data_IF_965595926387
#
_entry.id   IF_965595926387
#
_cell.length_a   1.000
_cell.length_b   1.000
_cell.length_c   1.000
_cell.angle_alpha   90.00
_cell.angle_beta   90.00
_cell.angle_gamma   90.00
#
_symmetry.space_group_name_H-M   'P 1'
#
loop_
_entity.id
_entity.type
_entity.pdbx_description
1 polymer ?
#
# COMPACT_ATOMS: atom_id res chain seq x y z
N UNK A 1 35.91 -11.28 -10.18
CA UNK A 1 35.60 -12.86 -9.35
C UNK A 1 34.89 -12.66 -8.92
N UNK A 2 33.98 -13.62 -9.75
CA UNK A 2 32.53 -14.78 -9.56
C UNK A 2 33.05 -15.24 -8.60
N UNK A 3 32.38 -15.17 -7.23
CA UNK A 3 32.75 -16.41 -6.42
C UNK A 3 30.96 -16.68 -5.45
N UNK A 4 30.37 -17.88 -6.36
CA UNK A 4 29.94 -18.85 -5.22
C UNK A 4 29.14 -18.63 -4.71
N UNK A 5 27.79 -18.37 -4.92
CA UNK A 5 26.12 -18.54 -4.49
C UNK A 5 26.24 -19.92 -3.65
N UNK A 6 26.00 -20.07 -2.43
CA UNK A 6 25.93 -21.08 -1.57
C UNK A 6 24.64 -22.04 -1.88
N UNK A 7 25.60 -23.31 -2.78
CA UNK A 7 24.46 -24.47 -3.15
C UNK A 7 24.04 -25.00 -2.03
N UNK A 8 24.60 -25.18 -0.66
CA UNK A 8 24.03 -25.81 0.26
C UNK A 8 22.46 -25.16 0.63
N UNK A 9 22.60 -23.83 0.73
CA UNK A 9 21.12 -23.15 1.10
C UNK A 9 20.18 -23.79 0.32
N UNK A 10 20.52 -24.10 -0.88
CA UNK A 10 19.40 -23.98 -1.64
C UNK A 10 19.40 -25.79 -1.98
N UNK A 11 19.60 -26.44 -1.43
CA UNK A 11 19.74 -27.84 -1.57
C UNK A 11 19.11 -28.24 -0.01
N UNK A 12 19.33 -27.65 0.84
CA UNK A 12 18.88 -27.49 2.47
C UNK A 12 17.56 -27.14 2.15
N UNK A 13 16.95 -26.05 1.48
CA UNK A 13 15.61 -25.82 0.76
C UNK A 13 14.81 -27.00 0.20
N UNK A 14 15.50 -27.49 -0.71
CA UNK A 14 15.00 -28.65 -1.41
C UNK A 14 14.90 -29.99 -0.43
N UNK A 15 15.70 -30.47 0.59
CA UNK A 15 15.78 -30.94 2.06
C UNK A 15 14.77 -31.11 2.81
N UNK A 16 14.01 -30.03 2.65
CA UNK A 16 12.66 -30.09 3.67
C UNK A 16 10.94 -30.40 2.94
N UNK A 17 11.67 -30.38 1.55
CA UNK A 17 10.26 -30.97 0.94
C UNK A 17 9.91 -32.48 1.05
N UNK A 18 11.34 -33.56 0.88
CA UNK A 18 11.18 -35.09 1.04
C UNK A 18 11.71 -35.93 2.40
N UNK A 19 10.31 -35.84 2.99
CA UNK A 19 10.06 -36.92 3.80
C UNK A 19 9.59 -38.13 3.02
N UNK A 20 10.76 -38.52 3.23
CA UNK A 20 10.78 -40.14 2.69
C UNK A 20 9.86 -41.26 3.82
N UNK A 21 8.93 -41.02 3.13
CA UNK A 21 7.91 -42.55 3.72
C UNK A 21 8.43 -43.73 3.77
N UNK A 22 9.06 -43.87 5.09
CA UNK A 22 9.32 -45.61 5.02
C UNK A 22 8.34 -46.49 5.77
N UNK A 23 7.55 -47.39 5.02
CA UNK A 23 6.78 -48.32 5.25
C UNK A 23 7.04 -48.70 6.70
N UNK A 24 6.25 -48.16 7.61
CA UNK A 24 5.70 -48.82 9.16
C UNK A 24 4.36 -48.77 8.85
N UNK A 25 3.50 -49.48 9.34
CA UNK A 25 2.21 -49.58 9.03
C UNK A 25 1.84 -48.33 9.94
N UNK A 26 1.42 -47.27 10.01
CA UNK A 26 1.00 -46.52 10.66
C UNK A 26 -0.48 -46.29 11.87
N UNK A 27 -0.35 -46.10 12.60
CA UNK A 27 -1.53 -46.36 13.72
C UNK A 27 -2.50 -45.20 13.21
N UNK A 28 -3.66 -45.44 13.11
CA UNK A 28 -4.38 -44.39 12.45
C UNK A 28 -4.47 -42.81 13.18
N UNK A 29 -3.64 -43.13 14.41
CA UNK A 29 -3.20 -42.05 15.62
C UNK A 29 -2.77 -40.78 14.88
N UNK A 30 -1.99 -40.79 13.88
CA UNK A 30 -1.10 -40.00 13.22
C UNK A 30 -1.72 -38.67 12.97
N UNK A 31 -1.49 -37.72 14.15
CA UNK A 31 -2.21 -36.37 14.22
C UNK A 31 -2.26 -35.76 13.14
N UNK A 32 -2.61 -35.68 12.22
CA UNK A 32 -2.93 -34.73 11.00
C UNK A 32 -2.83 -33.43 11.94
N UNK A 33 -1.28 -32.77 11.67
CA UNK A 33 -0.91 -31.63 11.91
C UNK A 33 -1.75 -30.59 11.50
N UNK A 34 -2.27 -30.18 12.94
CA UNK A 34 -3.33 -29.60 12.54
C UNK A 34 -3.34 -27.89 12.08
N UNK A 35 -3.76 -27.87 10.35
CA UNK A 35 -3.35 -26.66 9.72
C UNK A 35 -3.50 -24.94 10.30
N UNK A 36 -2.81 -24.52 10.77
CA UNK A 36 -2.41 -23.20 10.86
C UNK A 36 -3.33 -22.02 10.08
N UNK A 37 -3.70 -20.79 10.80
CA UNK A 37 -4.31 -20.24 10.40
C UNK A 37 -3.16 -19.51 9.30
N UNK A 38 -1.65 -19.42 8.76
CA UNK A 38 -0.88 -19.19 8.12
C UNK A 38 -1.37 -20.17 6.43
N UNK A 39 -1.30 -22.22 7.25
CA UNK A 39 -1.42 -22.24 6.12
C UNK A 39 -2.82 -21.94 5.26
N UNK A 40 -3.09 -22.06 6.20
CA UNK A 40 -5.15 -21.15 5.04
C UNK A 40 -4.54 -19.96 4.59
N UNK A 41 -4.23 -19.49 4.74
CA UNK A 41 -3.81 -18.44 4.31
C UNK A 41 -3.24 -18.51 2.80
N UNK A 42 -1.75 -19.02 3.17
CA UNK A 42 -1.39 -19.79 2.01
C UNK A 42 -1.94 -20.60 0.86
N UNK A 43 -2.74 -21.42 1.34
CA UNK A 43 -3.70 -22.10 1.04
C UNK A 43 -4.87 -21.66 -0.37
N UNK A 44 -5.14 -21.15 0.64
CA UNK A 44 -6.08 -19.29 -0.33
C UNK A 44 -5.57 -18.79 -1.02
N UNK A 45 -4.32 -18.00 -0.93
CA UNK A 45 -3.40 -17.40 -1.93
C UNK A 45 -3.25 -18.07 -3.07
N UNK A 46 -2.65 -19.46 -2.63
CA UNK A 46 -2.22 -20.48 -4.17
C UNK A 46 -3.29 -20.68 -5.01
N UNK A 47 -4.58 -20.84 -4.42
CA UNK A 47 -5.76 -20.67 -4.96
C UNK A 47 -6.47 -19.86 -5.96
N UNK A 48 -6.43 -18.39 -5.21
CA UNK A 48 -6.66 -17.35 -5.64
C UNK A 48 -5.85 -16.41 -6.53
N UNK A 49 -4.62 -16.32 -6.02
CA UNK A 49 -3.45 -15.09 -6.63
C UNK A 49 -2.57 -16.11 -7.86
N UNK A 50 -2.96 -17.23 -7.77
CA UNK A 50 -2.18 -18.47 -8.67
C UNK A 50 -3.12 -17.68 -10.05
N UNK A 51 -4.12 -17.75 -9.95
CA UNK A 51 -5.18 -17.68 -11.22
C UNK A 51 -4.99 -16.20 -11.57
N UNK A 52 -5.05 -15.37 -10.67
CA UNK A 52 -4.35 -13.68 -10.87
C UNK A 52 -3.41 -13.31 -11.64
N UNK A 53 -2.14 -14.09 -10.64
CA UNK A 53 -1.21 -13.72 -11.21
C UNK A 53 -0.27 -14.69 -12.00
N UNK A 54 -1.00 -15.94 -12.31
CA UNK A 54 -0.56 -16.87 -13.24
C UNK A 54 1.06 -17.13 -13.12
N UNK A 55 2.23 -17.07 -14.08
CA UNK A 55 3.29 -17.52 -14.08
C UNK A 55 3.93 -16.45 -12.91
N UNK A 56 3.80 -15.48 -12.86
CA UNK A 56 4.18 -15.13 -11.61
C UNK A 56 4.12 -14.62 -10.22
N UNK A 57 3.08 -15.45 -9.74
CA UNK A 57 2.51 -16.05 -8.61
C UNK A 57 3.86 -16.55 -8.05
N UNK A 58 4.26 -17.76 -8.78
CA UNK A 58 5.71 -18.27 -8.12
C UNK A 58 6.74 -17.54 -7.20
N UNK A 59 7.39 -16.51 -7.70
CA UNK A 59 8.01 -15.61 -7.53
C UNK A 59 7.49 -14.75 -6.63
N UNK A 60 6.09 -14.27 -6.88
CA UNK A 60 5.61 -12.77 -5.80
C UNK A 60 5.43 -14.26 -4.28
N UNK A 61 5.01 -15.53 -4.66
CA UNK A 61 4.86 -16.63 -3.47
C UNK A 61 6.18 -16.67 -2.66
N UNK A 62 7.19 -16.96 -3.42
CA UNK A 62 8.24 -17.48 -2.63
C UNK A 62 9.21 -15.99 -1.87
N UNK A 63 8.90 -14.69 -2.58
CA UNK A 63 9.06 -13.55 -1.85
C UNK A 63 8.42 -13.19 -0.55
N UNK A 64 7.12 -13.51 -0.39
CA UNK A 64 6.10 -13.48 0.28
C UNK A 64 6.64 -14.06 1.41
N UNK A 65 7.17 -15.18 1.64
CA UNK A 65 7.15 -16.36 2.41
C UNK A 65 8.97 -16.17 3.33
N UNK A 66 9.43 -15.31 2.56
CA UNK A 66 11.19 -15.01 3.22
C UNK A 66 10.47 -13.84 4.73
N UNK A 67 10.51 -14.58 5.56
CA UNK A 67 10.64 -14.34 6.86
C UNK A 67 11.44 -12.97 7.04
N UNK A 68 12.98 -12.38 6.94
CA UNK A 68 13.23 -11.57 6.62
C UNK A 68 12.98 -10.14 6.05
N UNK A 69 12.69 -9.42 6.49
CA UNK A 69 12.25 -7.92 5.92
C UNK A 69 13.10 -7.24 5.50
N UNK A 70 13.32 -6.32 4.20
CA UNK A 70 14.27 -5.47 3.99
C UNK A 70 13.24 -3.95 4.30
N UNK A 71 13.83 -3.29 5.05
CA UNK A 71 13.46 -1.60 4.91
C UNK A 71 14.42 -0.73 4.46
N UNK A 72 13.58 0.15 4.40
CA UNK A 72 14.37 1.84 4.27
C UNK A 72 14.08 2.60 5.72
N UNK A 73 14.91 3.38 5.75
CA UNK A 73 15.04 4.07 7.09
C UNK A 73 14.81 5.66 6.66
N UNK A 74 13.85 5.98 7.23
CA UNK A 74 13.03 7.48 6.87
C UNK A 74 13.77 8.29 7.87
N UNK A 75 14.79 9.22 7.78
CA UNK A 75 15.39 9.93 8.51
C UNK A 75 14.58 10.81 9.11
N UNK A 76 14.77 11.10 10.75
CA UNK A 76 13.99 11.84 11.23
C UNK A 76 14.51 13.47 10.88
N UNK A 77 13.38 14.35 10.26
CA UNK A 77 13.55 15.63 10.59
C UNK A 77 13.54 16.69 12.01
N UNK A 78 13.13 16.04 12.68
CA UNK A 78 13.32 16.28 13.93
C UNK A 78 14.71 15.75 15.46
N UNK A 79 15.63 15.45 14.40
CA UNK A 79 16.74 14.92 15.07
C UNK A 79 18.23 15.44 14.10
N UNK A 80 19.32 14.98 14.51
CA UNK A 80 20.36 15.65 14.02
C UNK A 80 20.61 15.04 12.69
N UNK A 81 19.68 15.45 11.84
CA UNK A 81 20.08 15.43 10.47
C UNK A 81 21.26 15.24 9.34
N UNK A 82 21.90 16.16 9.66
CA UNK A 82 23.16 15.59 8.73
C UNK A 82 24.35 14.85 9.56
N UNK A 83 24.46 14.31 10.75
CA UNK A 83 24.66 13.62 11.22
C UNK A 83 24.21 11.75 11.27
N UNK A 84 23.08 11.85 10.78
CA UNK A 84 22.32 10.26 10.69
C UNK A 84 22.77 10.42 8.99
N UNK A 85 23.04 11.57 8.33
CA UNK A 85 22.90 11.22 6.69
C UNK A 85 23.97 10.53 6.08
N UNK A 86 25.21 11.18 7.01
CA UNK A 86 26.54 10.64 7.39
C UNK A 86 27.05 9.37 7.79
N UNK A 87 26.20 9.31 8.31
CA UNK A 87 26.48 7.67 9.25
C UNK A 87 25.69 6.73 8.33
N UNK A 88 24.52 6.93 7.65
CA UNK A 88 23.74 6.11 7.13
C UNK A 88 24.49 5.77 5.21
N UNK A 89 24.96 6.85 4.92
CA UNK A 89 26.10 6.80 3.90
C UNK A 89 27.23 6.34 4.02
N UNK A 90 28.09 6.13 4.96
CA UNK A 90 29.22 5.18 5.24
C UNK A 90 28.78 3.76 5.60
N UNK A 91 27.66 3.39 5.99
CA UNK A 91 26.82 2.01 6.21
C UNK A 91 26.58 1.91 4.15
N UNK A 92 27.09 2.46 3.48
CA UNK A 92 26.63 2.59 1.98
C UNK A 92 25.09 2.17 1.80
N UNK A 93 24.26 2.95 2.58
CA UNK A 93 23.36 3.28 2.06
C UNK A 93 22.72 4.49 1.28
N UNK A 94 22.11 4.93 0.22
CA UNK A 94 21.62 5.85 -0.40
C UNK A 94 20.52 6.29 -0.56
N UNK A 95 20.74 7.83 -0.66
CA UNK A 95 18.79 8.29 -0.53
C UNK A 95 18.31 8.45 -1.80
N UNK A 96 16.57 7.86 -1.58
CA UNK A 96 15.90 7.26 -2.72
C UNK A 96 15.64 8.72 -3.20
N UNK A 97 15.57 9.72 -3.16
CA UNK A 97 15.85 10.96 -3.89
C UNK A 97 17.00 10.68 -5.16
N UNK A 98 18.03 10.46 -4.89
CA UNK A 98 19.22 10.38 -5.49
C UNK A 98 19.40 9.76 -6.57
N UNK A 99 18.93 8.14 -5.98
CA UNK A 99 18.47 7.18 -7.15
C UNK A 99 17.25 7.95 -8.27
N UNK A 100 16.29 8.24 -7.72
CA UNK A 100 15.16 9.07 -8.68
C UNK A 100 15.60 9.41 -9.61
N UNK A 101 16.40 11.14 -9.12
CA UNK A 101 17.23 11.98 -10.28
C UNK A 101 17.98 11.31 -11.09
N UNK A 102 18.74 10.19 -10.84
CA UNK A 102 19.89 9.68 -11.39
C UNK A 102 19.20 8.96 -12.74
N UNK A 103 18.30 8.13 -12.33
CA UNK A 103 17.52 7.13 -13.12
C UNK A 103 16.84 8.41 -14.13
N UNK A 104 16.38 8.94 -13.15
CA UNK A 104 15.27 10.25 -14.45
C UNK A 104 16.30 10.88 -15.45
N UNK A 105 17.24 11.08 -15.19
CA UNK A 105 18.21 11.91 -16.15
C UNK A 105 18.68 10.51 -17.36
N UNK A 106 18.84 9.49 -16.61
CA UNK A 106 19.47 8.68 -17.49
C UNK A 106 18.62 8.30 -18.68
N UNK A 107 16.63 7.93 -18.37
CA UNK A 107 15.60 7.91 -19.27
C UNK A 107 15.63 9.28 -20.28
N UNK A 108 16.00 10.64 -19.50
CA UNK A 108 15.69 11.47 -20.39
C UNK A 108 16.65 11.49 -21.52
N UNK A 109 17.80 10.95 -21.31
CA UNK A 109 19.10 10.93 -22.10
C UNK A 109 18.67 10.32 -22.99
N UNK A 110 18.29 9.11 -22.82
CA UNK A 110 18.39 7.45 -23.49
C UNK A 110 16.68 7.49 -24.40
N UNK A 111 15.95 8.24 -24.55
CA UNK A 111 14.30 8.19 -25.00
C UNK A 111 14.51 7.07 -26.07
N UNK A 112 14.83 6.38 -27.19
CA UNK A 112 14.59 5.32 -27.91
C UNK A 112 15.09 3.95 -27.37
N UNK A 113 15.58 3.97 -25.74
CA UNK A 113 15.47 2.47 -25.24
C UNK A 113 13.66 2.55 -24.58
N UNK A 114 13.48 3.04 -24.24
CA UNK A 114 12.14 3.19 -24.01
C UNK A 114 11.10 2.82 -24.76
N UNK A 115 10.82 3.43 -25.81
CA UNK A 115 10.17 3.03 -27.09
C UNK A 115 10.07 1.40 -27.02
N UNK A 116 11.46 1.08 -27.18
CA UNK A 116 11.86 -0.43 -28.11
C UNK A 116 10.46 -1.26 -26.78
N UNK A 117 10.76 -0.92 -25.62
CA UNK A 117 9.60 -1.50 -24.77
C UNK A 117 8.27 -1.61 -25.20
N UNK A 118 7.67 -0.10 -25.14
CA UNK A 118 6.41 0.49 -26.15
C UNK A 118 5.99 -0.57 -26.75
N UNK A 119 6.91 -0.86 -27.92
CA UNK A 119 6.84 -1.60 -29.12
C UNK A 119 6.52 -3.00 -28.82
N UNK A 120 7.25 -3.73 -27.89
CA UNK A 120 7.71 -4.93 -27.55
C UNK A 120 5.83 -5.22 -26.84
N UNK A 121 5.65 -4.05 -25.87
CA UNK A 121 4.24 -4.62 -25.36
C UNK A 121 3.21 -4.27 -26.12
N UNK A 122 3.11 -3.12 -27.41
CA UNK A 122 1.98 -2.98 -28.47
C UNK A 122 1.99 -4.76 -29.15
N UNK A 123 3.10 -5.24 -29.57
CA UNK A 123 3.06 -6.69 -30.06
C UNK A 123 2.56 -7.18 -29.01
N UNK A 124 3.01 -7.26 -28.08
CA UNK A 124 2.35 -8.38 -26.84
C UNK A 124 0.90 -8.49 -26.81
N UNK A 125 0.41 -7.37 -26.46
CA UNK A 125 -1.11 -6.99 -26.75
C UNK A 125 -1.60 -7.43 -27.73
N UNK A 126 -1.26 -7.26 -28.97
CA UNK A 126 -2.05 -7.64 -29.93
C UNK A 126 -1.72 -9.06 -30.41
N UNK A 127 -0.72 -9.78 -29.71
CA UNK A 127 -0.57 -11.17 -29.68
C UNK A 127 -1.99 -11.27 -28.56
N UNK A 128 -1.98 -10.70 -27.65
CA UNK A 128 -3.25 -11.76 -26.64
C UNK A 128 -4.43 -10.88 -27.19
N UNK A 129 -4.52 -9.62 -27.78
CA UNK A 129 -6.18 -9.74 -28.84
C UNK A 129 -6.28 -10.80 -29.29
N UNK A 130 -5.00 -11.37 -30.59
CA UNK A 130 -5.21 -12.10 -31.38
C UNK A 130 -5.76 -13.53 -30.86
N UNK A 131 -5.06 -14.00 -29.68
CA UNK A 131 -5.61 -15.13 -29.05
C UNK A 131 -6.97 -14.69 -27.85
N UNK A 132 -7.14 -13.42 -27.75
CA UNK A 132 -8.44 -13.55 -27.26
C UNK A 132 -9.95 -13.11 -28.19
N UNK A 133 -9.53 -13.04 -29.41
CA UNK A 133 -10.21 -13.52 -30.63
C UNK A 133 -10.72 -14.60 -31.32
N UNK A 134 -9.97 -15.41 -30.64
CA UNK A 134 -10.86 -17.40 -30.90
C UNK A 134 -11.69 -17.58 -29.87
N UNK A 135 -11.52 -16.84 -28.91
CA UNK A 135 -12.32 -17.44 -27.61
C UNK A 135 -13.32 -16.23 -27.50
N UNK A 136 -14.56 -16.94 -27.77
CA UNK A 136 -16.13 -16.23 -27.12
C UNK A 136 -15.95 -14.20 -27.42
N UNK A 137 -16.48 -13.59 -27.53
CA UNK A 137 -16.85 -12.30 -27.62
C UNK A 137 -17.42 -11.41 -26.16
N UNK A 138 -16.81 -12.34 -25.11
CA UNK A 138 -17.15 -11.77 -23.31
C UNK A 138 -16.31 -11.99 -22.73
N UNK A 139 -15.15 -11.62 -22.81
CA UNK A 139 -13.87 -11.50 -21.72
C UNK A 139 -13.51 -10.28 -21.72
N UNK A 140 -13.79 -9.60 -21.71
CA UNK A 140 -13.05 -8.09 -21.02
C UNK A 140 -12.40 -7.89 -19.88
N UNK A 141 -12.30 -7.20 -19.34
CA UNK A 141 -11.30 -6.64 -17.95
C UNK A 141 -12.39 -6.82 -16.69
N UNK A 142 -13.93 -6.96 -17.35
CA UNK A 142 -15.15 -7.87 -16.15
C UNK A 142 -14.59 -9.22 -15.45
N UNK A 143 -13.67 -10.34 -16.73
CA UNK A 143 -13.01 -11.60 -16.14
C UNK A 143 -12.51 -11.32 -15.24
N UNK A 144 -11.78 -10.71 -14.49
CA UNK A 144 -10.87 -10.09 -13.66
C UNK A 144 -11.64 -10.18 -12.17
N UNK A 145 -12.69 -9.52 -12.34
CA UNK A 145 -13.49 -9.17 -11.29
C UNK A 145 -14.48 -10.46 -11.35
N UNK A 146 -14.79 -11.44 -12.10
CA UNK A 146 -15.59 -12.55 -12.00
C UNK A 146 -15.26 -13.75 -11.02
N UNK A 147 -13.77 -13.54 -11.95
CA UNK A 147 -13.16 -14.76 -10.71
C UNK A 147 -12.14 -14.62 -9.47
N UNK A 148 -13.69 -14.78 -8.45
CA UNK A 148 -13.47 -14.74 -7.11
C UNK A 148 -13.65 -16.71 -6.83
N UNK A 149 -12.38 -17.69 -6.29
CA UNK A 149 -13.07 -18.74 -5.93
C UNK A 149 -14.08 -19.15 -5.21
N UNK A 150 -15.02 -20.25 -5.75
CA UNK A 150 -16.04 -20.16 -4.70
C UNK A 150 -15.38 -21.04 -3.62
N UNK A 151 -15.27 -20.30 -2.77
CA UNK A 151 -14.71 -20.81 -0.86
C UNK A 151 -16.03 -21.07 -0.45
N UNK A 152 -16.43 -23.12 -0.18
CA UNK A 152 -16.96 -23.01 0.77
C UNK A 152 -17.11 -22.72 1.96
N UNK A 153 -17.51 -22.09 2.43
CA UNK A 153 -17.57 -21.71 4.01
C UNK A 153 -18.46 -22.69 4.70
N UNK A 154 -18.11 -23.43 5.50
CA UNK A 154 -18.83 -24.72 5.78
C UNK A 154 -18.95 -23.98 7.37
N UNK A 155 -20.57 -23.95 7.64
CA UNK A 155 -21.53 -23.71 8.84
C UNK A 155 -21.57 -22.16 8.88
N UNK A 156 -22.38 -22.02 7.88
CA UNK A 156 -22.94 -20.79 7.66
C UNK A 156 -24.33 -21.14 7.13
N UNK A 157 -25.42 -20.87 7.81
CA UNK A 157 -26.97 -21.57 7.15
C UNK A 157 -27.02 -21.12 5.85
N UNK A 158 -26.48 -19.53 5.66
CA UNK A 158 -27.17 -18.80 4.26
C UNK A 158 -25.76 -18.94 3.67
N UNK A 159 -25.61 -20.38 3.11
CA UNK A 159 -24.53 -20.54 1.62
C UNK A 159 -24.39 -19.64 0.65
N UNK A 160 -23.46 -18.38 0.60
CA UNK A 160 -23.38 -17.86 -0.16
C UNK A 160 -22.15 -18.07 -0.75
N UNK A 161 -21.66 -17.96 -1.96
CA UNK A 161 -20.48 -18.32 -2.94
C UNK A 161 -19.64 -17.28 -2.28
N UNK A 162 -18.30 -17.20 -2.36
CA UNK A 162 -17.72 -15.68 -2.26
C UNK A 162 -17.72 -14.68 -3.67
N UNK A 163 -17.56 -15.43 -4.58
CA UNK A 163 -18.18 -14.84 -5.83
C UNK A 163 -19.86 -14.12 -5.72
N UNK A 164 -20.55 -14.53 -5.54
CA UNK A 164 -21.63 -14.15 -5.40
C UNK A 164 -21.70 -12.74 -3.88
N UNK A 165 -20.73 -13.01 -3.50
CA UNK A 165 -20.95 -12.12 -1.94
C UNK A 165 -20.35 -10.71 -2.63
N UNK A 166 -19.67 -10.93 -3.82
CA UNK A 166 -18.87 -9.75 -4.60
C UNK A 166 -19.89 -9.26 -5.91
N UNK A 167 -21.02 -9.88 -6.05
CA UNK A 167 -21.63 -9.94 -6.81
C UNK A 167 -22.15 -8.54 -7.65
N UNK A 168 -22.04 -7.47 -6.54
CA UNK A 168 -22.37 -5.98 -7.04
C UNK A 168 -20.94 -5.85 -8.35
N UNK A 169 -20.06 -6.31 -7.74
CA UNK A 169 -18.92 -6.12 -9.13
C UNK A 169 -19.17 -6.00 -10.35
N UNK A 170 -20.00 -7.25 -10.20
CA UNK A 170 -20.24 -7.75 -11.76
C UNK A 170 -21.26 -6.77 -12.77
N UNK A 171 -22.05 -5.67 -12.08
CA UNK A 171 -22.44 -4.58 -12.57
C UNK A 171 -21.50 -3.15 -13.16
N UNK A 172 -21.00 -3.52 -13.97
CA UNK A 172 -20.35 -2.19 -14.57
C UNK A 172 -21.65 -1.27 -15.37
N UNK A 173 -21.60 -0.72 -14.40
CA UNK A 173 -22.38 1.10 -14.84
C UNK A 173 -20.94 1.30 -15.56
N UNK A 174 -22.11 2.04 -16.82
CA UNK A 174 -21.13 2.85 -17.66
C UNK A 174 -20.41 4.02 -17.45
N UNK A 175 -20.04 3.76 -16.43
CA UNK A 175 -19.65 5.64 -15.85
C UNK A 175 -18.01 5.40 -16.16
N UNK A 176 -17.59 6.60 -16.91
CA UNK A 176 -16.59 7.03 -17.60
C UNK A 176 -15.07 7.65 -16.62
N UNK A 177 -14.58 7.39 -16.16
CA UNK A 177 -13.56 7.54 -15.48
C UNK A 177 -12.42 8.72 -16.28
N UNK A 178 -12.03 9.54 -15.68
CA UNK A 178 -11.23 10.70 -16.04
C UNK A 178 -9.63 9.93 -15.86
N UNK A 179 -8.95 9.66 -16.46
CA UNK A 179 -7.73 9.25 -16.57
C UNK A 179 -6.67 9.80 -17.20
N UNK A 180 -5.54 11.23 -16.30
CA UNK A 180 -4.74 11.61 -16.53
C UNK A 180 -3.39 11.11 -16.54
N UNK A 181 -2.28 11.37 -17.40
CA UNK A 181 -0.79 11.19 -16.85
C UNK A 181 -0.24 11.67 -16.06
N UNK A 182 0.24 11.39 -15.06
CA UNK A 182 1.73 12.12 -14.36
C UNK A 182 2.76 11.68 -14.73
N UNK A 183 3.44 12.88 -14.66
CA UNK A 183 4.69 12.51 -15.46
C UNK A 183 6.10 12.55 -14.44
N UNK A 184 5.84 13.45 -13.72
CA UNK A 184 6.85 13.84 -12.66
C UNK A 184 6.28 13.07 -11.17
N UNK A 185 7.20 12.84 -10.25
CA UNK A 185 7.04 12.39 -9.08
C UNK A 185 7.74 13.51 -8.21
N UNK A 186 6.75 14.10 -7.12
CA UNK A 186 7.40 15.26 -6.64
C UNK A 186 8.19 14.56 -5.31
N UNK A 187 10.00 14.87 -4.79
CA UNK A 187 9.83 14.56 -3.66
C UNK A 187 10.08 15.84 -2.95
N UNK A 188 9.55 15.75 -1.16
CA UNK A 188 9.32 17.05 -0.45
C UNK A 188 10.91 17.28 -0.51
N UNK A 189 11.07 18.20 -0.19
CA UNK A 189 12.45 18.73 0.14
C UNK A 189 13.60 18.08 1.59
N UNK A 190 12.63 17.94 2.49
CA UNK A 190 12.79 17.16 3.88
C UNK A 190 12.78 16.22 4.15
N UNK A 191 12.65 15.26 2.90
CA UNK A 191 11.88 14.19 3.28
C UNK A 191 13.25 13.68 2.90
N UNK A 192 14.26 12.48 3.58
CA UNK A 192 15.01 12.23 3.66
C UNK A 192 14.98 10.54 3.98
N UNK A 193 15.25 9.78 2.80
CA UNK A 193 14.64 8.18 2.71
C UNK A 193 16.04 7.47 2.00
N UNK A 194 16.52 6.31 2.76
CA UNK A 194 18.07 5.78 2.64
C UNK A 194 17.09 4.24 2.45
N UNK A 195 17.93 3.58 1.31
CA UNK A 195 18.05 2.21 1.36
C UNK A 195 19.60 1.66 0.72
N UNK A 196 19.06 0.55 0.55
CA UNK A 196 20.65 -0.45 0.16
C UNK A 196 19.86 -1.04 -1.28
N UNK A 197 21.30 -1.17 -1.85
CA UNK A 197 21.02 -1.51 -3.33
C UNK A 197 20.28 -2.64 -3.71
N UNK A 198 20.52 -2.82 -4.68
CA UNK A 198 19.59 -4.08 -4.76
C UNK A 198 20.29 -5.72 -4.62
N UNK A 199 20.03 -6.50 -3.90
CA UNK A 199 20.71 -8.06 -3.60
C UNK A 199 21.98 -7.47 -2.53
N UNK A 200 21.63 -6.15 -2.09
CA UNK A 200 23.00 -5.77 -0.32
C UNK A 200 21.97 -6.09 0.34
N UNK A 201 22.24 -7.61 1.44
CA UNK A 201 21.39 -7.61 2.39
C UNK A 201 22.05 -6.94 4.10
N UNK A 202 22.59 -6.12 4.08
CA UNK A 202 22.47 -4.98 4.49
C UNK A 202 21.64 -4.31 5.36
N UNK A 203 21.28 -4.57 6.37
CA UNK A 203 20.43 -3.83 7.74
C UNK A 203 21.12 -2.58 8.37
N UNK A 204 19.94 -1.86 8.23
CA UNK A 204 20.17 -0.65 9.43
C UNK A 204 20.05 -0.85 10.66
N UNK A 205 21.02 -0.11 11.59
CA UNK A 205 21.64 -0.39 12.89
C UNK A 205 19.87 -0.10 13.50
N UNK A 206 20.04 -0.59 14.84
CA UNK A 206 18.81 0.26 15.92
C UNK A 206 19.36 1.67 15.58
N UNK A 207 17.65 2.08 15.58
CA UNK A 207 17.53 3.66 15.43
C UNK A 207 18.33 4.43 16.61
N UNK A 208 19.16 5.25 17.16
CA UNK A 208 19.40 5.61 18.25
C UNK A 208 18.63 7.17 18.57
N UNK A 209 18.60 7.73 19.69
CA UNK A 209 18.26 8.79 20.42
C UNK A 209 19.63 9.81 19.66
N UNK A 210 18.57 11.16 19.01
CA UNK A 210 19.76 12.36 18.56
C UNK A 210 19.81 13.32 19.89
N UNK A 211 20.28 14.18 19.47
CA UNK A 211 20.61 15.85 20.74
C UNK A 211 19.36 16.28 21.32
N UNK A 212 18.26 16.05 20.22
CA UNK A 212 16.98 16.33 20.39
C UNK A 212 16.04 15.09 21.33
N UNK A 213 16.69 14.50 21.72
CA UNK A 213 16.34 13.10 22.71
C UNK A 213 14.92 12.51 21.80
N UNK A 214 14.45 12.69 20.48
CA UNK A 214 13.62 11.66 19.45
C UNK A 214 14.78 10.75 18.41
N UNK A 215 14.39 9.23 18.19
CA UNK A 215 14.79 8.52 17.53
C UNK A 215 15.55 9.40 16.53
N UNK A 216 16.25 8.38 15.84
CA UNK A 216 16.74 9.32 14.62
C UNK A 216 16.75 8.77 13.36
N UNK A 217 15.77 7.90 13.11
CA UNK A 217 14.86 7.53 11.62
C UNK A 217 13.75 6.13 12.05
N UNK A 218 13.04 6.13 11.47
CA UNK A 218 12.08 4.88 11.35
C UNK A 218 12.26 3.97 10.22
N UNK A 219 12.19 2.84 10.77
CA UNK A 219 12.06 1.76 9.86
C UNK A 219 10.61 1.51 9.17
N UNK A 220 10.69 1.63 7.85
CA UNK A 220 9.44 1.15 7.14
C UNK A 220 9.46 0.60 6.52
N UNK A 221 8.04 -0.27 5.82
CA UNK A 221 8.71 -1.44 4.58
C UNK A 221 8.94 -0.13 3.04
N UNK A 222 9.44 -0.44 2.21
CA UNK A 222 10.38 0.18 1.45
C UNK A 222 8.82 0.67 0.27
N UNK A 223 8.11 -0.19 0.11
CA UNK A 223 6.90 -0.15 -0.69
C UNK A 223 5.74 0.99 -0.01
N UNK A 224 5.89 1.39 1.16
CA UNK A 224 5.15 1.90 2.02
C UNK A 224 5.13 3.39 1.84
N UNK A 225 6.54 3.12 1.14
CA UNK A 225 6.97 5.15 0.94
C UNK A 225 6.37 5.39 -0.18
N UNK A 226 5.89 4.83 -0.94
CA UNK A 226 5.00 4.94 -2.67
C UNK A 226 4.04 5.92 -2.51
N UNK A 227 2.74 5.54 -1.46
CA UNK A 227 1.43 6.10 -0.90
C UNK A 227 1.82 7.50 -0.62
N UNK A 228 3.01 7.80 -0.05
CA UNK A 228 3.21 8.59 0.77
C UNK A 228 4.03 10.17 -0.44
N UNK A 229 4.54 9.27 -0.98
CA UNK A 229 5.38 10.27 -2.23
C UNK A 229 3.92 10.71 -3.11
N UNK A 230 3.13 10.13 -3.39
CA UNK A 230 1.98 9.50 -4.32
C UNK A 230 1.53 11.27 -4.05
N UNK A 231 0.67 10.95 -2.73
CA UNK A 231 0.49 12.42 -2.37
C UNK A 231 0.78 13.78 -2.30
N UNK A 232 1.89 13.93 -3.42
CA UNK A 232 2.46 15.23 -3.73
C UNK A 232 2.28 16.58 -2.80
N UNK A 233 2.64 16.08 -1.44
CA UNK A 233 2.46 17.52 -0.20
C UNK A 233 3.03 18.15 -1.17
N UNK A 234 2.59 19.25 -0.41
CA UNK A 234 2.30 20.51 -0.97
C UNK A 234 2.84 22.10 0.51
N UNK A 235 3.74 22.84 0.85
CA UNK A 235 3.81 23.42 2.07
C UNK A 235 2.59 24.43 2.29
N UNK A 236 1.93 24.27 3.45
CA UNK A 236 0.75 24.63 4.38
C UNK A 236 -0.28 23.60 3.91
N UNK A 237 -0.29 22.64 3.92
CA UNK A 237 -1.32 21.65 3.18
C UNK A 237 -2.04 21.14 4.85
N UNK A 238 -3.31 20.87 4.85
CA UNK A 238 -3.84 20.05 5.59
C UNK A 238 -4.11 18.95 4.91
N UNK A 239 -3.97 17.60 5.99
CA UNK A 239 -4.02 16.81 5.90
C UNK A 239 -4.47 15.65 6.23
N UNK A 240 -5.44 14.71 6.16
CA UNK A 240 -6.20 13.85 6.97
C UNK A 240 -5.19 11.83 6.76
N UNK A 241 -4.72 11.62 7.41
CA UNK A 241 -4.81 10.20 7.43
C UNK A 241 -5.47 9.44 7.99
N UNK A 242 -7.00 8.62 7.13
CA UNK A 242 -7.84 8.28 7.75
C UNK A 242 -7.59 6.76 8.45
N UNK A 243 -6.86 5.84 8.13
CA UNK A 243 -6.52 4.71 9.01
C UNK A 243 -5.17 4.32 9.53
N UNK A 244 -4.62 5.70 10.49
CA UNK A 244 -3.34 5.95 10.20
C UNK A 244 -2.55 5.04 11.30
N UNK A 245 -2.67 3.77 12.09
CA UNK A 245 -2.26 3.27 12.84
C UNK A 245 -1.60 1.98 11.76
N UNK A 246 -0.21 1.71 12.22
CA UNK A 246 0.48 2.02 13.37
C UNK A 246 1.38 3.39 13.53
N UNK A 247 1.18 4.07 12.35
CA UNK A 247 2.01 5.41 12.53
C UNK A 247 3.00 5.92 11.33
N UNK A 248 3.55 4.62 10.85
CA UNK A 248 4.75 4.93 9.84
C UNK A 248 4.48 5.56 8.83
N UNK A 249 3.34 5.78 8.33
CA UNK A 249 2.86 6.73 7.05
C UNK A 249 2.76 8.07 7.19
N UNK A 250 1.86 8.37 8.37
CA UNK A 250 1.83 9.20 9.68
C UNK A 250 2.87 9.80 9.86
N UNK A 251 4.04 9.47 9.90
CA UNK A 251 5.15 9.47 10.35
C UNK A 251 6.20 10.08 9.32
N UNK A 252 5.91 9.50 8.12
CA UNK A 252 6.76 9.66 6.90
C UNK A 252 5.87 11.01 6.30
N UNK A 253 4.72 11.34 6.43
CA UNK A 253 3.88 13.03 6.02
C UNK A 253 4.81 13.89 6.79
N UNK A 254 4.74 14.04 8.42
CA UNK A 254 5.38 14.59 9.40
C UNK A 254 7.04 14.98 9.06
N UNK A 255 7.70 14.20 8.41
CA UNK A 255 9.16 13.83 7.96
C UNK A 255 8.95 15.27 6.63
N UNK A 256 8.21 15.25 6.14
CA UNK A 256 8.21 16.02 5.06
C UNK A 256 7.94 17.59 5.20
N UNK A 257 7.92 18.15 6.29
CA UNK A 257 7.69 19.44 7.31
C UNK A 257 7.03 20.38 5.93
N UNK A 258 5.98 19.39 5.22
CA UNK A 258 4.90 20.55 4.51
C UNK A 258 3.82 20.45 5.40
N UNK A 259 3.20 19.57 6.18
CA UNK A 259 1.39 20.31 6.40
C UNK A 259 1.71 21.33 7.42
N UNK A 260 0.69 21.96 7.28
CA UNK A 260 0.40 22.65 8.32
C UNK A 260 -0.96 21.86 9.91
N UNK A 261 -1.32 21.70 8.79
CA UNK A 261 -2.22 20.53 9.83
C UNK A 261 -1.93 19.13 9.16
N UNK A 262 -2.04 18.59 10.53
CA UNK A 262 -1.91 16.94 10.36
C UNK A 262 -2.99 16.53 11.52
N UNK A 263 -3.89 15.39 10.42
CA UNK A 263 -4.88 14.97 11.65
C UNK A 263 -4.58 13.17 11.21
N UNK A 264 -4.64 12.59 12.39
CA UNK A 264 -4.15 11.38 11.90
C UNK A 264 -5.52 10.21 13.22
N UNK A 265 -5.68 9.64 11.94
CA UNK A 265 -7.33 8.85 12.63
C UNK A 265 -7.00 7.42 12.72
N UNK A 266 -7.87 6.31 13.71
CA UNK A 266 -7.53 5.46 13.71
C UNK A 266 -9.13 4.84 14.83
N UNK A 267 -10.17 3.74 14.23
CA UNK A 267 -11.14 3.38 14.80
C UNK A 267 -10.79 2.92 16.18
N UNK A 268 -9.57 2.35 16.42
CA UNK A 268 -9.28 1.47 17.43
C UNK A 268 -8.67 1.64 18.48
N UNK A 269 -8.78 2.33 19.66
CA UNK A 269 -8.56 3.17 21.11
C UNK A 269 -6.93 2.68 21.30
N UNK A 270 -6.89 1.46 21.13
CA UNK A 270 -4.97 0.64 20.91
C UNK A 270 -4.24 0.92 20.04
N UNK A 271 -4.81 1.02 18.93
CA UNK A 271 -4.31 1.61 17.76
C UNK A 271 -3.89 3.08 17.28
N UNK A 272 -4.83 3.92 17.96
CA UNK A 272 -4.66 5.18 18.54
C UNK A 272 -3.58 5.36 19.44
N UNK A 273 -3.02 4.64 20.10
CA UNK A 273 -2.35 4.80 21.48
C UNK A 273 -0.92 4.39 20.84
N UNK A 274 -0.72 3.93 19.75
CA UNK A 274 0.42 3.32 18.74
C UNK A 274 0.69 4.41 18.24
N UNK A 275 -0.10 5.28 17.33
CA UNK A 275 0.31 6.34 16.64
C UNK A 275 1.10 7.53 17.81
N UNK A 276 -0.23 7.90 19.17
CA UNK A 276 0.96 8.63 19.88
C UNK A 276 1.91 8.07 20.27
N UNK A 277 2.41 6.90 20.37
CA UNK A 277 3.63 6.67 20.70
C UNK A 277 4.78 6.88 19.78
N UNK A 278 4.68 6.58 18.94
CA UNK A 278 5.23 6.90 17.69
C UNK A 278 5.49 8.10 17.91
N UNK A 279 4.53 9.03 17.77
CA UNK A 279 4.70 10.57 17.54
C UNK A 279 5.52 10.82 18.68
N UNK A 280 5.46 10.24 19.74
CA UNK A 280 6.02 10.67 21.10
C UNK A 280 7.37 10.54 20.86
N UNK A 281 7.91 9.28 20.23
CA UNK A 281 9.27 9.10 19.93
C UNK A 281 10.21 9.22 18.81
N UNK A 282 9.57 10.45 17.88
CA UNK A 282 9.96 10.88 16.94
C UNK A 282 9.54 12.11 16.45
N UNK A 283 8.87 13.03 17.10
CA UNK A 283 8.41 14.60 16.87
C UNK A 283 9.14 15.08 18.20
N UNK A 284 9.67 15.96 17.68
CA UNK A 284 10.86 16.81 19.12
C UNK A 284 10.39 17.78 19.13
N UNK A 285 9.46 18.26 20.66
CA UNK A 285 8.83 19.63 20.99
C UNK A 285 7.10 19.73 20.36
N UNK A 286 6.92 18.16 21.13
CA UNK A 286 5.52 18.10 20.95
C UNK A 286 4.22 19.33 20.85
N UNK A 287 4.66 20.36 22.20
CA UNK A 287 4.00 21.11 22.68
C UNK A 287 3.79 22.31 21.39
N UNK A 288 4.68 22.22 20.46
CA UNK A 288 4.89 23.34 19.25
C UNK A 288 3.66 22.73 18.59
N UNK A 289 3.51 21.45 18.67
CA UNK A 289 2.57 20.86 17.36
C UNK A 289 1.42 20.65 18.18
N UNK A 290 0.67 20.87 19.42
CA UNK A 290 -0.76 20.70 19.85
C UNK A 290 -1.72 21.37 19.02
N UNK A 291 -1.45 22.49 18.32
CA UNK A 291 -2.53 23.07 17.91
C UNK A 291 -2.47 22.32 16.21
N UNK A 292 -1.45 21.97 15.73
CA UNK A 292 -1.42 21.42 14.52
C UNK A 292 -1.11 20.00 14.42
N UNK A 293 -1.31 18.95 14.95
CA UNK A 293 -1.02 17.55 15.01
C UNK A 293 -2.41 17.04 16.11
N UNK A 294 -3.65 16.73 15.08
CA UNK A 294 -4.45 15.98 15.71
C UNK A 294 -4.18 14.19 15.80
N UNK A 295 -4.63 13.95 16.75
CA UNK A 295 -4.90 12.22 16.78
C UNK A 295 -6.41 11.38 17.36
N UNK A 296 -7.14 11.33 16.46
CA UNK A 296 -8.11 11.30 16.35
C UNK A 296 -8.83 9.54 16.32
N UNK A 297 -10.18 9.29 17.21
CA UNK A 297 -10.69 7.89 17.60
C UNK A 297 -12.10 8.14 16.88
N UNK A 298 -12.17 7.60 15.89
CA UNK A 298 -13.45 7.46 14.68
C UNK A 298 -13.43 6.76 13.71
N UNK A 299 -14.54 6.42 13.61
CA UNK A 299 -14.64 5.90 12.08
C UNK A 299 -14.57 6.55 11.13
N UNK A 300 -13.69 5.85 10.16
CA UNK A 300 -13.27 6.98 8.59
C UNK A 300 -14.69 7.12 7.86
N UNK A 301 -15.29 6.14 7.65
CA UNK A 301 -16.54 5.84 6.70
C UNK A 301 -17.81 7.08 7.83
N UNK A 302 -17.62 7.85 8.25
CA UNK A 302 -18.46 8.77 8.79
C UNK A 302 -17.48 10.29 9.53
N UNK A 303 -16.22 10.18 9.12
CA UNK A 303 -15.49 11.36 9.43
C UNK A 303 -16.19 12.83 8.60
N UNK A 304 -16.62 13.91 9.35
CA UNK A 304 -17.43 15.10 9.00
C UNK A 304 -16.04 16.14 8.56
N UNK A 305 -16.27 17.04 7.48
CA UNK A 305 -15.34 17.99 8.05
C UNK A 305 -15.58 19.20 9.07
N UNK A 306 -16.76 19.58 9.23
CA UNK A 306 -17.34 20.06 10.35
C UNK A 306 -16.92 19.48 11.86
N UNK A 307 -16.91 18.21 11.91
CA UNK A 307 -16.44 17.59 13.33
C UNK A 307 -15.11 18.12 13.43
N UNK A 308 -14.35 17.98 12.20
CA UNK A 308 -12.69 17.73 12.27
C UNK A 308 -12.48 19.59 12.89
N UNK A 309 -13.10 20.82 11.86
CA UNK A 309 -13.24 21.80 12.05
C UNK A 309 -13.01 22.41 13.17
N UNK A 310 -14.27 22.02 14.01
CA UNK A 310 -14.42 21.99 15.26
C UNK A 310 -13.23 21.85 16.25
N UNK A 311 -12.79 20.42 16.74
CA UNK A 311 -11.61 19.85 16.77
C UNK A 311 -10.45 20.69 16.96
N UNK A 312 -10.27 20.92 15.34
CA UNK A 312 -8.40 21.62 14.89
C UNK A 312 -8.53 23.20 15.52
N UNK A 313 -9.82 23.70 15.31
CA UNK A 313 -9.88 25.53 15.17
C UNK A 313 -10.71 25.69 16.30
N UNK A 314 -11.04 24.83 17.63
CA UNK A 314 -11.55 25.18 18.50
C UNK A 314 -10.79 25.51 19.80
N UNK A 315 -9.08 25.12 19.31
CA UNK A 315 -7.94 25.25 20.47
C UNK A 315 -7.47 26.94 20.48
N UNK A 316 -8.03 27.68 19.56
CA UNK A 316 -7.37 29.19 19.40
C UNK A 316 -7.43 30.24 18.56
N UNK A 317 -8.39 29.58 17.71
CA UNK A 317 -8.64 31.09 16.41
C UNK A 317 -10.02 31.50 16.45
N UNK A 318 -10.62 31.94 17.41
CA UNK A 318 -11.50 32.76 17.46
C UNK A 318 -11.89 33.70 16.54
N UNK A 319 -10.96 34.02 15.98
CA UNK A 319 -10.83 35.28 15.23
C UNK A 319 -10.74 35.19 13.60
N UNK A 320 -11.03 34.26 13.00
CA UNK A 320 -11.14 33.00 11.72
C UNK A 320 -12.07 32.82 11.29
N UNK A 321 -13.46 32.73 12.38
CA UNK A 321 -14.36 31.52 12.31
C UNK A 321 -15.56 31.87 11.46
N UNK A 322 -15.34 33.08 10.57
CA UNK A 322 -16.43 33.53 9.78
C UNK A 322 -16.14 33.45 8.13
N UNK A 323 -14.56 33.55 7.68
CA UNK A 323 -14.02 33.13 6.53
C UNK A 323 -13.60 31.92 5.47
N UNK A 324 -13.82 30.76 6.41
CA UNK A 324 -13.77 29.52 6.06
C UNK A 324 -14.47 28.37 6.29
N UNK A 325 -15.51 28.76 5.77
CA UNK A 325 -16.66 27.47 5.52
C UNK A 325 -16.47 26.89 4.24
N UNK A 326 -15.01 26.29 4.27
CA UNK A 326 -14.15 25.50 2.86
C UNK A 326 -13.85 24.06 3.32
N UNK A 327 -14.45 23.10 2.62
CA UNK A 327 -13.45 21.75 2.55
C UNK A 327 -11.77 21.76 3.21
N UNK A 328 -11.37 20.99 4.46
CA UNK A 328 -10.33 22.16 5.26
C UNK A 328 -9.67 21.04 4.06
N UNK A 329 -9.95 19.84 3.94
CA UNK A 329 -8.03 18.47 3.38
C UNK A 329 -7.86 18.97 2.23
N UNK A 330 -6.81 19.55 1.72
CA UNK A 330 -5.93 19.16 0.41
C UNK A 330 -5.56 17.68 0.10
N UNK A 331 -5.17 17.20 1.16
CA UNK A 331 -4.60 16.04 1.04
C UNK A 331 -4.64 14.62 2.11
N UNK A 332 -5.51 13.54 1.51
CA UNK A 332 -6.14 12.36 2.33
C UNK A 332 -5.35 11.41 1.85
N UNK A 333 -5.04 10.22 2.91
CA UNK A 333 -4.10 9.18 2.94
C UNK A 333 -5.14 8.09 3.60
N UNK A 334 -5.31 7.44 2.54
CA UNK A 334 -6.75 6.37 2.76
C UNK A 334 -5.75 4.92 2.94
N UNK A 335 -5.09 4.73 3.69
CA UNK A 335 -4.50 3.50 4.34
C UNK A 335 -5.47 2.32 4.66
N UNK A 336 -6.47 1.81 3.99
CA UNK A 336 -7.64 1.25 4.65
C UNK A 336 -6.92 0.00 5.22
N UNK A 337 -7.21 -0.86 6.77
CA UNK A 337 -7.60 -2.06 6.41
C UNK A 337 -7.63 -3.03 5.56
N UNK A 338 -7.02 -4.13 5.70
CA UNK A 338 -7.10 -4.61 4.15
C UNK A 338 -6.55 -6.23 4.65
N UNK A 339 -6.33 -7.17 3.61
CA UNK A 339 -5.82 -8.63 4.59
C UNK A 339 -4.55 -8.58 5.08
N UNK A 340 -3.48 -7.83 4.60
CA UNK A 340 -2.44 -7.79 5.30
C UNK A 340 -1.70 -9.06 4.69
N UNK A 341 -1.16 -9.42 3.57
CA UNK A 341 -1.22 -10.93 2.66
C UNK A 341 0.35 -11.65 3.11
N UNK A 342 1.12 -10.48 3.56
CA UNK A 342 2.89 -10.45 4.21
C UNK A 342 2.42 -11.33 5.27
N UNK A 343 1.92 -9.87 6.86
CA UNK A 343 1.84 -10.51 7.65
C UNK A 343 1.21 -11.81 7.96
N UNK A 344 -0.35 -11.93 7.10
CA UNK A 344 -0.73 -13.00 8.47
C UNK A 344 0.02 -14.84 7.27
N UNK A 345 0.96 -14.80 6.48
CA UNK A 345 1.99 -15.57 6.26
C UNK A 345 2.59 -15.79 7.41
N UNK A 346 2.64 -15.12 7.98
CA UNK A 346 4.44 -15.23 8.96
C UNK A 346 3.87 -14.75 10.70
N UNK A 347 2.29 -14.39 10.86
CA UNK A 347 2.11 -14.47 12.36
C UNK A 347 0.62 -14.96 12.71
N UNK A 348 0.74 -15.54 13.19
CA UNK A 348 -1.03 -15.72 14.33
C UNK A 348 -1.68 -15.15 14.76
N UNK A 349 -1.33 -14.24 15.37
CA UNK A 349 -1.48 -12.98 16.10
C UNK A 349 -2.20 -11.88 14.87
N UNK A 350 -3.84 -11.55 15.26
CA UNK A 350 -4.48 -10.83 14.59
C UNK A 350 -4.51 -11.46 13.26
N UNK A 351 -4.62 -13.24 12.84
CA UNK A 351 -4.57 -13.59 11.67
C UNK A 351 -5.85 -13.15 10.98
N UNK A 352 -6.34 -12.95 9.66
CA UNK A 352 -7.63 -12.29 9.30
C UNK A 352 -8.10 -13.93 8.64
N UNK A 353 -6.91 -14.82 8.67
CA UNK A 353 -7.74 -15.99 8.18
C UNK A 353 -8.23 -17.19 9.78
N UNK A 354 -8.68 -16.31 10.48
CA UNK A 354 -9.17 -17.15 11.59
C UNK A 354 -10.69 -17.05 11.34
N UNK A 355 -10.67 -18.76 12.08
CA UNK A 355 -12.44 -19.12 11.56
C UNK A 355 -13.45 -17.97 12.26
N UNK A 356 -12.94 -17.40 13.27
CA UNK A 356 -13.99 -16.43 13.53
C UNK A 356 -13.66 -15.07 13.09
N UNK A 357 -12.61 -14.87 11.96
CA UNK A 357 -12.83 -13.28 11.41
C UNK A 357 -13.26 -13.69 9.79
N UNK A 358 -13.63 -14.56 9.43
CA UNK A 358 -14.55 -14.87 8.16
C UNK A 358 -15.20 -13.82 7.49
N UNK A 359 -16.38 -13.30 8.40
CA UNK A 359 -17.05 -12.28 7.76
C UNK A 359 -16.53 -11.34 8.40
N UNK A 360 -15.60 -10.75 8.60
CA UNK A 360 -14.62 -9.22 8.69
C UNK A 360 -14.07 -9.93 7.54
N UNK A 361 -13.09 -10.65 7.18
CA UNK A 361 -12.67 -11.03 5.58
C UNK A 361 -14.12 -10.57 4.71
N UNK A 362 -15.07 -11.49 4.51
CA UNK A 362 -15.70 -11.05 3.24
C UNK A 362 -16.19 -9.85 3.27
N UNK A 363 -16.21 -8.91 4.65
CA UNK A 363 -16.83 -7.37 4.39
C UNK A 363 -15.78 -6.75 4.06
N UNK A 364 -14.57 -7.02 4.22
CA UNK A 364 -13.27 -6.09 3.86
C UNK A 364 -13.74 -5.10 2.87
N UNK A 365 -13.72 -5.48 1.32
CA UNK A 365 -13.96 -4.70 0.03
C UNK A 365 -15.29 -3.67 0.35
N UNK A 366 -16.14 -4.14 0.92
CA UNK A 366 -17.41 -3.04 1.47
C UNK A 366 -16.95 -1.74 2.63
N UNK A 367 -16.44 -2.47 3.21
CA UNK A 367 -15.58 -1.52 4.47
C UNK A 367 -14.99 -0.69 3.89
N UNK A 368 -13.57 -1.08 3.07
CA UNK A 368 -12.32 -0.05 1.92
C UNK A 368 -13.17 0.83 1.36
N UNK A 369 -14.10 0.43 0.52
CA UNK A 369 -15.67 1.20 -0.43
C UNK A 369 -15.78 2.40 -0.04
N UNK A 370 -16.19 1.81 1.20
CA UNK A 370 -17.11 2.98 2.48
C UNK A 370 -16.42 4.26 2.37
N UNK A 371 -15.07 3.30 3.08
CA UNK A 371 -13.92 4.66 3.58
C UNK A 371 -13.18 5.70 3.02
N UNK A 372 -13.50 5.09 1.42
CA UNK A 372 -12.84 5.76 0.39
C UNK A 372 -13.81 6.37 -0.31
N UNK A 373 -15.01 6.26 0.10
CA UNK A 373 -15.84 6.88 -0.43
C UNK A 373 -16.22 8.18 -0.26
N UNK A 374 -16.06 8.29 1.57
CA UNK A 374 -15.99 9.02 2.69
C UNK A 374 -14.93 10.05 2.09
N UNK A 375 -13.39 9.51 1.75
CA UNK A 375 -12.99 10.13 1.51
C UNK A 375 -12.37 11.42 0.12
N UNK A 376 -13.13 10.36 -0.76
CA UNK A 376 -13.55 11.47 -1.75
C UNK A 376 -14.92 12.42 -1.80
N UNK A 377 -15.71 12.39 -0.62
CA UNK A 377 -16.99 13.54 -0.74
C UNK A 377 -16.02 14.63 -0.13
N UNK A 378 -15.33 14.56 1.19
CA UNK A 378 -14.81 15.36 1.87
C UNK A 378 -13.40 16.10 1.43
N UNK A 379 -12.78 15.41 0.37
CA UNK A 379 -11.71 15.84 -0.15
C UNK A 379 -11.76 17.13 -0.81
N UNK A 380 -11.53 18.42 -0.44
CA UNK A 380 -11.34 19.82 -0.93
C UNK A 380 -11.46 19.89 -2.70
N UNK A 381 -11.58 20.53 -3.48
CA UNK A 381 -12.02 20.53 -5.00
C UNK A 381 -10.11 21.24 -5.11
N UNK A 382 -9.57 20.73 -5.76
CA UNK A 382 -7.90 20.49 -5.77
C UNK A 382 -6.85 19.63 -4.97
N UNK A 383 -8.07 19.02 -4.07
CA UNK A 383 -7.24 17.85 -3.19
C UNK A 383 -7.00 16.59 -4.08
N UNK A 384 -6.00 15.89 -3.42
CA UNK A 384 -5.46 14.79 -3.90
C UNK A 384 -6.16 13.30 -2.89
N UNK A 385 -6.44 12.56 -2.77
CA UNK A 385 -6.82 11.03 -2.01
C UNK A 385 -5.85 10.14 -2.31
N UNK A 386 -5.06 9.56 -1.85
CA UNK A 386 -4.25 8.26 -2.04
C UNK A 386 -5.11 7.05 -1.30
N UNK A 387 -5.43 5.98 -1.76
CA UNK A 387 -5.80 5.25 -1.53
C UNK A 387 -4.89 3.96 -1.45
N UNK A 388 -4.69 3.26 -0.78
CA UNK A 388 -3.58 2.52 -0.62
C UNK A 388 -4.06 0.91 0.26
N UNK A 389 -3.19 -0.09 -0.32
CA UNK A 389 -3.30 -1.52 0.79
C UNK A 389 -2.18 -2.26 0.52
N UNK A 390 -1.78 -3.33 1.81
CA UNK A 390 -0.60 -4.09 1.15
C UNK A 390 -1.37 -5.77 0.86
N UNK A 391 -2.49 -5.52 -0.15
CA UNK A 391 -3.12 -6.92 -0.77
C UNK A 391 -2.58 -6.85 -2.09
N UNK A 392 -2.32 -8.13 -2.38
CA UNK A 392 -2.20 -8.24 -3.58
C UNK A 392 -3.94 -8.61 -4.49
N UNK A 393 -4.76 -8.65 -3.51
CA UNK A 393 -6.25 -8.50 -4.22
C UNK A 393 -6.84 -7.84 -4.99
N UNK A 394 -6.87 -8.05 -6.39
CA UNK A 394 -8.00 -7.21 -7.06
C UNK A 394 -8.67 -6.11 -6.51
N UNK A 395 -9.76 -6.92 -5.69
CA UNK A 395 -11.39 -6.84 -5.14
C UNK A 395 -10.86 -6.16 -4.39
N UNK A 396 -10.16 -5.66 -3.23
CA UNK A 396 -9.43 -4.90 -2.52
C UNK A 396 -8.75 -3.47 -2.86
N UNK A 397 -8.07 -3.76 -4.15
CA UNK A 397 -7.16 -2.92 -4.70
C UNK A 397 -8.37 -2.00 -5.95
N UNK A 398 -8.11 -2.21 -6.97
CA UNK A 398 -8.68 -1.80 -8.37
C UNK A 398 -10.27 -1.89 -8.11
N UNK A 399 -11.01 -2.80 -7.47
CA UNK A 399 -12.60 -3.45 -7.12
C UNK A 399 -13.00 -2.32 -6.47
N UNK A 400 -12.39 -1.67 -5.11
CA UNK A 400 -12.50 -1.01 -4.37
C UNK A 400 -12.30 0.60 -4.84
N UNK A 401 -11.56 0.90 -5.38
CA UNK A 401 -11.39 1.97 -6.04
C UNK A 401 -12.97 2.27 -7.59
N UNK A 402 -13.27 1.70 -7.96
CA UNK A 402 -14.50 1.16 -9.20
C UNK A 402 -15.47 1.70 -8.36
N UNK A 403 -15.58 1.05 -7.09
CA UNK A 403 -17.10 1.29 -6.23
C UNK A 403 -16.77 2.58 -5.49
N UNK A 404 -16.10 3.12 -4.97
CA UNK A 404 -16.31 4.23 -4.37
C UNK A 404 -16.37 5.63 -5.86
N UNK A 405 -15.55 5.15 -7.08
CA UNK A 405 -15.34 6.42 -7.83
C UNK A 405 -17.18 5.99 -8.43
N UNK A 406 -17.80 5.18 -8.89
CA UNK A 406 -19.19 4.92 -9.19
C UNK A 406 -20.47 5.18 -7.84
N UNK A 407 -19.99 5.17 -6.75
CA UNK A 407 -20.71 5.85 -5.42
C UNK A 407 -20.76 7.37 -5.56
N UNK A 408 -19.48 7.71 -5.91
CA UNK A 408 -19.62 9.10 -5.72
C UNK A 408 -20.29 9.81 -6.49
N UNK A 409 -20.16 9.32 -8.16
CA UNK A 409 -20.40 9.56 -9.00
C UNK A 409 -22.00 9.69 -9.19
N UNK A 410 -23.17 8.46 -8.67
CA UNK A 410 -24.33 7.91 -8.75
C UNK A 410 -24.87 9.65 -7.52
N UNK A 411 -23.97 9.58 -6.26
CA UNK A 411 -24.33 10.62 -5.12
C UNK A 411 -24.06 12.17 -5.26
N UNK A 412 -23.44 12.50 -6.56
CA UNK A 412 -22.67 13.20 -6.24
C UNK A 412 -23.29 14.17 -7.42
N UNK A 413 -22.12 15.30 -7.56
CA UNK A 413 -21.95 16.22 -8.92
C UNK A 413 -20.59 16.39 -8.93
N UNK A 414 -19.90 15.67 -7.95
CA UNK A 414 -18.68 15.63 -8.19
C UNK A 414 -17.38 14.93 -9.59
N UNK A 415 -16.60 15.62 -10.04
CA UNK A 415 -15.60 15.77 -11.09
C UNK A 415 -14.65 14.75 -10.11
N UNK A 416 -13.82 13.25 -10.39
CA UNK A 416 -12.98 12.41 -10.07
C UNK A 416 -12.41 12.43 -11.33
N UNK A 417 -10.72 12.78 -11.21
CA UNK A 417 -9.60 12.51 -12.16
C UNK A 417 -8.52 11.22 -11.09
N UNK A 418 -8.84 9.99 -11.92
CA UNK A 418 -7.19 9.09 -11.85
C UNK A 418 -5.85 9.44 -12.55
N UNK A 419 -4.98 9.64 -11.62
CA UNK A 419 -3.26 9.27 -11.84
C UNK A 419 -2.63 8.56 -12.23
N UNK A 420 -2.79 8.54 -13.68
CA UNK A 420 -1.50 7.12 -13.93
C UNK A 420 -0.27 7.50 -13.42
N UNK A 421 0.56 7.36 -12.77
CA UNK A 421 1.40 7.67 -12.55
C UNK A 421 2.64 6.88 -12.67
N UNK A 422 2.33 5.62 -13.80
CA UNK A 422 3.55 5.19 -14.76
C UNK A 422 4.50 5.34 -15.08
N UNK A 423 4.75 6.80 -15.84
CA UNK A 423 5.71 7.35 -16.31
C UNK A 423 6.83 8.27 -14.79
N UNK A 424 5.84 8.85 -14.25
CA UNK A 424 6.30 9.43 -13.03
C UNK A 424 6.92 8.08 -12.26
N UNK A 425 6.53 7.21 -11.80
CA UNK A 425 7.31 5.83 -11.04
C UNK A 425 8.34 5.22 -12.22
N UNK A 426 8.73 5.30 -13.52
CA UNK A 426 9.75 4.68 -14.27
C UNK A 426 11.02 4.57 -13.73
N UNK A 427 11.62 5.86 -12.74
CA UNK A 427 12.98 6.18 -12.56
C UNK A 427 13.03 5.42 -11.11
N UNK A 428 12.09 4.68 -10.31
CA UNK A 428 11.78 3.75 -9.45
C UNK A 428 11.77 2.55 -9.69
N UNK A 429 12.17 1.80 -10.94
CA UNK A 429 11.28 0.57 -11.99
C UNK A 429 13.14 0.16 -11.54
N UNK A 430 14.00 0.55 -11.06
CA UNK A 430 15.57 0.12 -10.50
C UNK A 430 15.54 -0.61 -9.09
N UNK A 431 14.72 -0.06 -8.68
CA UNK A 431 14.09 -0.22 -6.92
C UNK A 431 12.90 -1.16 -6.78
N UNK A 432 11.58 -1.17 -7.15
CA UNK A 432 10.53 -1.73 -7.60
C UNK A 432 10.09 -2.37 -8.58
N UNK A 433 9.59 -3.67 -8.56
CA UNK A 433 8.68 -4.16 -9.45
C UNK A 433 7.34 -4.08 -9.59
N UNK A 434 7.10 -3.14 -10.35
CA UNK A 434 5.66 -2.55 -10.97
C UNK A 434 5.32 -3.76 -11.28
N UNK A 435 3.80 -4.06 -10.66
CA UNK A 435 3.05 -5.09 -12.25
C UNK A 435 2.24 -4.84 -12.94
N UNK A 436 1.93 -4.52 -14.29
CA UNK A 436 1.03 -4.74 -14.89
C UNK A 436 -0.48 -5.82 -14.97
N UNK A 437 -1.01 -6.09 -14.13
CA UNK A 437 -1.65 -7.26 -14.23
C UNK A 437 -3.48 -6.48 -14.27
N UNK A 438 -3.19 -6.08 -15.01
CA UNK A 438 -4.42 -5.77 -15.96
C UNK A 438 -5.50 -4.32 -14.94
N UNK A 439 -4.42 -3.78 -14.23
CA UNK A 439 -5.07 -2.57 -13.28
C UNK A 439 -5.58 -1.66 -14.16
N UNK A 440 -6.54 -1.12 -13.51
CA UNK A 440 -7.64 0.12 -14.85
C UNK A 440 -7.20 1.52 -14.05
N UNK A 441 -7.09 1.27 -12.39
CA UNK A 441 -6.81 2.70 -11.73
C UNK A 441 -5.80 2.76 -10.84
N UNK A 442 -5.12 1.95 -10.33
CA UNK A 442 -3.68 2.19 -9.38
C UNK A 442 -2.30 1.67 -10.01
N UNK A 443 -1.60 1.63 -9.08
CA UNK A 443 0.07 0.75 -9.08
C UNK A 443 -0.44 0.44 -8.18
N UNK A 444 0.67 -1.35 -8.26
CA UNK A 444 0.86 -2.65 -7.42
C UNK A 444 2.76 -2.72 -7.29
N UNK A 445 3.27 -2.53 -6.35
CA UNK A 445 4.91 -2.54 -6.23
C UNK A 445 4.73 -4.15 -5.36
N UNK A 446 5.00 -5.22 -6.16
CA UNK A 446 5.15 -6.41 -6.12
C UNK A 446 6.50 -7.33 -5.13
N UNK A 447 6.16 -7.56 -4.15
CA UNK A 447 7.60 -8.52 -3.58
C UNK A 447 8.49 -9.24 -4.42
N UNK A 448 9.61 -8.75 -4.32
CA UNK A 448 11.17 -9.27 -5.12
C UNK A 448 12.10 -10.33 -4.39
N UNK A 449 12.60 -11.10 -4.53
CA UNK A 449 13.45 -11.55 -3.70
C UNK A 449 14.53 -10.83 -3.47
N UNK A 450 14.84 -9.38 -4.31
CA UNK A 450 15.77 -8.82 -4.08
C UNK A 450 16.18 -7.86 -2.77
N UNK A 451 14.49 -7.14 -3.17
CA UNK A 451 14.19 -5.91 -2.38
C UNK A 451 12.87 -6.64 -1.07
N UNK A 452 12.01 -7.55 -1.90
CA UNK A 452 11.17 -8.13 -0.27
C UNK A 452 10.60 -7.06 0.16
N UNK A 453 10.05 -5.71 -0.45
CA UNK A 453 8.96 -5.11 -0.15
C UNK A 453 7.83 -5.48 -0.61
N UNK A 454 6.99 -4.50 0.34
CA UNK A 454 5.21 -4.66 -0.11
C UNK A 454 4.65 -5.92 -0.32
N UNK A 455 3.59 -6.24 -0.74
CA UNK A 455 2.74 -5.92 -1.63
C UNK A 455 2.51 -4.81 -1.06
N UNK A 456 2.35 -3.38 -2.11
CA UNK A 456 1.91 -2.43 -1.59
C UNK A 456 0.72 -1.98 -3.30
N UNK A 457 -0.56 -2.01 -3.28
CA UNK A 457 -0.86 -0.99 -3.79
C UNK A 457 -1.42 0.63 -3.44
N UNK A 458 -1.52 1.41 -4.52
CA UNK A 458 -2.13 2.84 -4.38
C UNK A 458 -2.78 3.55 -5.59
N UNK A 459 -3.20 4.13 -5.14
CA UNK A 459 -4.16 4.96 -6.30
C UNK A 459 -4.20 6.37 -6.04
N UNK A 460 -3.87 7.29 -6.78
CA UNK A 460 -4.18 8.60 -6.63
C UNK A 460 -5.11 9.08 -7.58
N UNK A 461 -5.94 10.20 -6.40
CA UNK A 461 -7.07 10.78 -7.18
C UNK A 461 -7.58 11.73 -7.01
N UNK A 462 -7.40 12.90 -7.74
CA UNK A 462 -7.91 14.45 -7.68
C UNK A 462 -9.52 14.58 -7.63
N UNK A 463 -9.65 15.52 -7.15
CA UNK A 463 -11.17 15.90 -7.08
C UNK A 463 -10.84 17.54 -7.75
N UNK A 464 -11.67 17.62 -8.62
CA UNK A 464 -11.24 18.87 -9.96
C UNK A 464 -12.83 19.88 -9.69
N UNK A 465 -14.16 18.99 -9.40
CA UNK A 465 -15.36 19.71 -9.08
C UNK A 465 -15.92 19.22 -8.34
#
# INVERSE_FOLDING_TARGET
MARLFNRQAIKDLAKMQVVRYGNKADHWSVIKKKKTHMDKALKHFDEFYGDVYGKSWESIRTALLIKEHKYMAVVNSFSDIDRIKSELESHGAMNLKAIYEIYKKHIDENPSKSKSNKTKNKQAKNRIKSLISDAEPNVGLSGLYEFVPATKIKGMEDWILESQHYGYYKEGANFSVNNEKEVLLTFPQYLNIYTFEENNDSRFPSSKKGSTGVLDYYLLDGASVLPVLALDLQPGDAVLDMCAAPGGKTLSILQTLMPNIMVANDIQKSRVNRINKVINQYVAGIGQWEDRLCVTERDARFIDDKDMYNKVMHRKFDFFREIFIITIFLQILVDVPCTTDRHVLHSEENNIFKPQRIRERLKLPELQAAILTNALKIISVGGTVVYSTCSLSPIQNDGVVGMALKKVWEETNFIMIVKDMSEALSPLKCLYKFGNFGLKYGHIAIPTLQNNWGPMYFCKIVRTR
#
